data_IF_014956594717
#
_entry.id   IF_014956594717
#
_cell.length_a   1.000
_cell.length_b   1.000
_cell.length_c   1.000
_cell.angle_alpha   90.00
_cell.angle_beta   90.00
_cell.angle_gamma   90.00
#
_symmetry.space_group_name_H-M   'P 1'
#
loop_
_entity.id
_entity.type
_entity.pdbx_description
1 polymer ?
#
# COMPACT_ATOMS: atom_id res chain seq x y z
N UNK A 1 7.60 11.15 11.03
CA UNK A 1 7.57 11.06 10.05
C UNK A 1 5.69 10.37 9.42
N UNK A 2 4.96 10.41 8.29
CA UNK A 2 4.42 9.70 8.20
C UNK A 2 4.17 8.95 6.82
N UNK A 3 4.28 7.82 6.77
CA UNK A 3 4.48 7.11 5.42
C UNK A 3 3.36 6.40 5.45
N UNK A 4 2.90 6.42 4.11
CA UNK A 4 1.45 5.70 3.56
C UNK A 4 1.35 4.85 2.24
N UNK A 5 0.63 4.07 1.52
CA UNK A 5 0.87 3.36 0.67
C UNK A 5 -0.12 4.13 -0.13
N UNK A 6 -0.64 4.12 -1.37
CA UNK A 6 -1.59 4.61 -2.50
C UNK A 6 -1.48 3.47 -3.74
N UNK A 7 -2.95 2.75 -3.63
CA UNK A 7 -2.54 1.95 -4.87
C UNK A 7 -2.81 2.27 -6.18
N UNK A 8 -2.40 1.81 -7.43
CA UNK A 8 -2.75 2.35 -8.82
C UNK A 8 -3.66 1.17 -8.97
N UNK A 9 -5.47 2.08 -9.24
CA UNK A 9 -5.88 0.80 -9.47
C UNK A 9 -7.04 2.04 -10.65
N UNK A 10 -8.06 1.25 -11.48
CA UNK A 10 -9.12 1.59 -11.88
C UNK A 10 -10.33 1.37 -11.24
N UNK A 11 -10.84 2.45 -10.81
CA UNK A 11 -12.77 2.18 -10.67
C UNK A 11 -12.97 1.58 -11.61
N UNK A 12 -13.82 0.28 -11.25
CA UNK A 12 -14.64 -0.65 -12.43
C UNK A 12 -16.21 -1.07 -11.30
N UNK A 13 -17.20 -0.36 -11.63
CA UNK A 13 -17.71 -0.62 -10.46
C UNK A 13 -18.91 -2.41 -10.89
N UNK A 14 -18.65 -2.40 -12.27
CA UNK A 14 -18.92 -4.23 -12.87
C UNK A 14 -17.85 -4.85 -12.38
N UNK A 15 -17.22 -4.83 -11.46
CA UNK A 15 -16.01 -5.90 -11.01
C UNK A 15 -16.84 -6.29 -9.63
N UNK A 16 -16.79 -7.43 -9.51
CA UNK A 16 -18.22 -7.92 -8.54
C UNK A 16 -17.56 -8.16 -6.48
N UNK A 17 -16.36 -8.43 -6.52
CA UNK A 17 -15.78 -8.28 -5.31
C UNK A 17 -15.05 -7.04 -4.68
N UNK A 18 -14.60 -5.69 -5.48
CA UNK A 18 -13.72 -5.41 -5.57
C UNK A 18 -14.65 -3.67 -5.75
N UNK A 19 -15.15 -3.24 -6.70
CA UNK A 19 -15.84 -2.44 -7.59
C UNK A 19 -14.40 -1.89 -8.17
N UNK A 20 -13.42 -2.39 -8.24
CA UNK A 20 -11.78 -1.53 -8.16
C UNK A 20 -11.14 -2.92 -9.12
N UNK A 21 -10.36 -2.49 -10.63
CA UNK A 21 -9.56 -3.34 -11.76
C UNK A 21 -8.03 -2.80 -11.35
N UNK A 22 -7.53 -3.79 -10.36
CA UNK A 22 -6.26 -3.84 -10.09
C UNK A 22 -5.22 -3.83 -11.29
N UNK A 23 -4.01 -3.57 -11.50
CA UNK A 23 -3.12 -4.46 -12.78
C UNK A 23 -2.96 -5.49 -12.90
N UNK A 24 -2.96 -6.21 -11.95
CA UNK A 24 -2.60 -7.87 -11.68
C UNK A 24 -3.77 -8.60 -11.35
N UNK A 25 -4.47 -8.19 -11.85
CA UNK A 25 -6.05 -8.87 -11.17
C UNK A 25 -6.52 -8.86 -9.90
N UNK A 26 -7.53 -9.50 -9.72
CA UNK A 26 -8.31 -9.33 -8.17
C UNK A 26 -7.12 -10.25 -6.87
N UNK A 27 -6.12 -10.63 -7.05
CA UNK A 27 -5.28 -11.34 -6.20
C UNK A 27 -4.44 -9.85 -5.37
N UNK A 28 -3.86 -9.23 -6.41
CA UNK A 28 -3.49 -7.98 -6.16
C UNK A 28 -4.39 -6.82 -5.46
N UNK A 29 -5.74 -6.74 -5.98
CA UNK A 29 -6.71 -6.27 -5.21
C UNK A 29 -6.82 -6.14 -3.70
N UNK A 30 -6.56 -7.66 -3.74
CA UNK A 30 -7.03 -8.51 -2.15
C UNK A 30 -4.97 -7.93 -1.64
N UNK A 31 -4.39 -8.21 -2.08
CA UNK A 31 -3.44 -7.86 -1.21
C UNK A 31 -3.42 -6.23 -0.87
N UNK A 32 -3.83 -5.36 -1.54
CA UNK A 32 -3.75 -3.92 -1.46
C UNK A 32 -5.05 -3.69 -0.08
N UNK A 33 -5.95 -4.35 0.09
CA UNK A 33 -6.87 -4.29 0.89
C UNK A 33 -6.11 -5.00 2.11
N UNK A 34 -5.57 -5.76 2.16
CA UNK A 34 -4.99 -6.50 3.40
C UNK A 34 -4.19 -5.25 4.08
N UNK A 35 -3.58 -4.59 3.18
CA UNK A 35 -2.09 -3.85 3.56
C UNK A 35 -2.83 -2.41 3.81
N UNK A 36 -3.89 -2.46 3.39
CA UNK A 36 -4.60 -0.87 4.18
C UNK A 36 -5.58 -1.26 5.09
N UNK A 37 -6.31 -1.85 5.58
CA UNK A 37 -6.73 -2.62 6.90
C UNK A 37 -5.49 -2.42 7.74
N UNK A 38 -4.47 -3.50 7.68
CA UNK A 38 -3.85 -3.14 8.50
C UNK A 38 -3.05 -2.26 9.31
N UNK A 39 -2.96 -1.47 7.95
CA UNK A 39 -2.03 0.23 8.36
C UNK A 39 -3.03 0.68 9.19
N UNK A 40 -4.48 1.10 8.94
CA UNK A 40 -5.66 1.92 9.38
C UNK A 40 -5.53 0.57 10.96
N UNK A 41 -5.48 -0.15 11.83
CA UNK A 41 -5.42 -0.98 12.51
C UNK A 41 -4.49 -1.59 13.28
N UNK A 42 -3.24 -1.95 12.84
CA UNK A 42 -2.19 -1.53 13.83
C UNK A 42 -1.09 -1.05 13.66
N UNK A 43 0.00 -0.76 14.22
CA UNK A 43 0.85 0.00 15.40
C UNK A 43 1.90 0.32 13.87
N UNK A 44 2.44 1.65 13.27
CA UNK A 44 3.17 1.54 11.95
C UNK A 44 3.96 0.41 11.78
N UNK A 45 4.95 0.19 12.82
CA UNK A 45 6.04 -1.17 12.51
C UNK A 45 5.66 -2.43 12.23
N UNK A 46 4.24 -2.41 13.14
CA UNK A 46 3.56 -4.02 12.56
C UNK A 46 3.14 -3.83 11.23
N UNK A 47 2.49 -2.54 10.66
CA UNK A 47 1.95 -2.56 9.33
C UNK A 47 3.49 -2.83 8.29
N UNK A 48 4.27 -2.35 8.79
CA UNK A 48 5.66 -2.23 7.74
C UNK A 48 6.41 -3.64 7.70
N UNK A 49 6.35 -4.30 8.70
CA UNK A 49 6.78 -5.77 9.01
C UNK A 49 5.43 -6.39 8.00
N UNK A 50 4.41 -6.37 8.40
CA UNK A 50 2.97 -6.99 7.30
C UNK A 50 3.68 -6.98 5.69
N UNK A 51 3.85 -5.45 5.23
CA UNK A 51 3.97 -5.39 4.04
C UNK A 51 5.48 -5.74 3.27
N UNK A 52 6.51 -6.18 4.09
CA UNK A 52 7.31 -6.41 3.78
C UNK A 52 7.33 -8.11 3.47
N UNK A 53 6.67 -8.22 4.87
CA UNK A 53 6.54 -10.35 4.48
C UNK A 53 5.83 -10.34 3.47
N UNK A 54 4.70 -9.63 2.95
CA UNK A 54 4.28 -10.23 1.77
C UNK A 54 4.70 -9.44 0.48
N UNK A 55 5.60 -8.62 0.44
CA UNK A 55 6.28 -8.41 -0.67
C UNK A 55 7.48 -9.24 -1.01
N UNK A 56 7.94 -9.95 -0.04
CA UNK A 56 8.76 -11.07 0.07
C UNK A 56 8.51 -12.67 -0.32
N UNK A 57 6.99 -12.78 -0.17
CA UNK A 57 6.30 -14.03 -0.82
C UNK A 57 6.41 -14.00 -2.46
N UNK A 58 6.28 -12.96 -3.01
CA UNK A 58 6.44 -12.39 -4.36
C UNK A 58 5.04 -12.28 -5.41
N UNK A 59 5.27 -11.33 -6.17
CA UNK A 59 4.12 -11.07 -6.91
C UNK A 59 2.91 -12.09 -7.19
N UNK A 60 3.16 -13.30 -7.35
CA UNK A 60 2.04 -14.15 -7.02
C UNK A 60 1.02 -14.90 -6.24
N UNK A 61 2.13 -14.43 -4.70
CA UNK A 61 1.23 -14.89 -3.65
C UNK A 61 0.44 -13.90 -2.83
N UNK A 62 1.12 -12.89 -3.16
CA UNK A 62 0.56 -11.32 -2.29
C UNK A 62 -1.06 -11.48 -2.55
N UNK A 63 -1.70 -11.06 -1.76
CA UNK A 63 -3.27 -11.42 -1.55
C UNK A 63 -4.05 -12.78 -1.47
N UNK A 64 -3.14 -13.68 -1.49
CA UNK A 64 -3.70 -15.07 -0.70
C UNK A 64 -3.96 -15.53 0.17
N UNK A 65 -5.23 -15.57 0.91
CA UNK A 65 -5.01 -15.76 2.12
C UNK A 65 -4.01 -16.31 3.54
N UNK A 66 -3.70 -17.10 3.03
CA UNK A 66 -2.47 -17.78 3.42
C UNK A 66 -1.50 -16.83 3.79
N UNK A 67 -1.15 -16.43 2.87
CA UNK A 67 0.24 -15.13 3.08
C UNK A 67 -0.65 -14.07 4.01
N UNK A 68 -1.71 -13.82 3.86
CA UNK A 68 -2.15 -12.40 4.67
C UNK A 68 -1.85 -13.07 6.13
N UNK A 69 -2.60 -14.40 6.48
CA UNK A 69 -2.38 -14.91 7.86
C UNK A 69 -1.28 -15.30 8.24
N UNK A 70 -0.29 -15.59 7.88
CA UNK A 70 1.09 -15.66 7.90
C UNK A 70 2.20 -14.36 7.66
N UNK A 71 1.55 -13.95 7.35
CA UNK A 71 2.27 -12.20 8.02
C UNK A 71 1.64 -11.49 7.98
N UNK A 72 0.18 -11.50 8.68
CA UNK A 72 -0.14 -11.04 10.00
C UNK A 72 0.13 -11.55 11.61
N UNK A 73 0.84 -12.62 11.25
CA UNK A 73 1.66 -13.48 12.76
C UNK A 73 2.90 -13.09 12.68
N UNK A 74 3.43 -12.68 11.54
CA UNK A 74 5.00 -12.27 11.30
C UNK A 74 5.00 -10.88 11.91
N UNK A 75 4.27 -10.41 11.50
CA UNK A 75 4.01 -8.91 12.00
C UNK A 75 3.64 -8.59 13.23
N UNK A 76 3.19 -9.89 13.87
CA UNK A 76 2.61 -9.59 15.62
C UNK A 76 1.39 -9.30 15.73
N UNK A 77 0.73 -9.35 14.72
CA UNK A 77 -0.83 -8.78 14.52
C UNK A 77 -1.96 -9.86 14.68
N UNK A 78 -2.72 -9.59 15.80
CA UNK A 78 -3.63 -10.36 15.97
C UNK A 78 -4.79 -9.93 15.23
N UNK A 79 -4.73 -10.78 13.58
CA UNK A 79 -6.07 -11.00 12.86
C UNK A 79 -7.26 -10.96 12.76
N UNK A 80 -7.91 -11.20 14.61
CA UNK A 80 -8.84 -11.80 14.93
C UNK A 80 -9.64 -10.60 15.68
N UNK A 81 -8.41 -9.96 16.68
CA UNK A 81 -8.47 -8.96 17.54
C UNK A 81 -8.38 -7.56 17.31
N UNK A 82 -7.15 -7.20 16.50
CA UNK A 82 -6.94 -6.15 16.19
C UNK A 82 -7.67 -5.48 15.00
N UNK A 83 -9.12 -5.83 14.46
CA UNK A 83 -9.99 -5.08 13.78
C UNK A 83 -9.29 -5.28 12.54
N UNK A 84 -8.35 -5.62 12.06
CA UNK A 84 -7.48 -5.88 10.61
C UNK A 84 -8.13 -7.09 9.83
N UNK A 85 -8.38 -7.88 10.57
CA UNK A 85 -8.97 -8.96 9.85
C UNK A 85 -10.72 -8.54 9.40
N UNK A 86 -11.54 -8.48 10.40
CA UNK A 86 -12.36 -7.75 10.28
C UNK A 86 -12.71 -6.99 8.81
N UNK A 87 -11.79 -5.64 8.82
CA UNK A 87 -11.67 -4.56 7.25
C UNK A 87 -11.17 -5.60 6.47
N UNK A 88 -10.42 -6.38 6.42
CA UNK A 88 -10.27 -7.26 5.17
C UNK A 88 -11.15 -8.51 4.80
N UNK A 89 -11.75 -8.83 5.92
CA UNK A 89 -12.63 -10.33 5.68
C UNK A 89 -11.29 -11.70 6.88
N UNK A 90 -12.06 -12.00 7.47
CA UNK A 90 -11.23 -13.33 8.81
C UNK A 90 -10.58 -14.28 8.20
N UNK A 91 -10.98 -14.91 6.88
CA UNK A 91 -10.45 -15.63 5.91
C UNK A 91 -9.55 -15.57 5.33
N UNK A 92 -8.89 -13.86 5.27
CA UNK A 92 -7.79 -12.91 4.76
C UNK A 92 -8.04 -12.45 3.35
N UNK A 93 -9.22 -12.98 2.85
CA UNK A 93 -9.64 -12.79 1.36
C UNK A 93 -9.55 -11.41 0.96
N UNK A 94 -9.46 -10.45 1.52
CA UNK A 94 -9.63 -8.83 1.22
C UNK A 94 -10.42 -8.50 0.76
N UNK A 95 -11.86 -9.16 0.68
CA UNK A 95 -13.25 -8.58 -0.04
C UNK A 95 -14.00 -8.16 1.42
N UNK A 96 -13.76 -7.45 2.18
CA UNK A 96 -14.69 -7.43 3.33
C UNK A 96 -14.57 -6.00 3.04
N UNK A 97 -16.38 -5.05 2.84
CA UNK A 97 -17.19 -4.28 2.50
C UNK A 97 -15.97 -2.99 3.33
N UNK A 98 -15.44 -2.86 4.52
CA UNK A 98 -14.71 -1.79 4.56
C UNK A 98 -13.33 -1.53 4.49
N UNK A 99 -12.40 -2.74 3.99
CA UNK A 99 -11.32 -2.62 3.13
C UNK A 99 -11.59 -2.69 1.57
N UNK A 100 -13.00 -3.27 0.96
CA UNK A 100 -12.88 -2.65 -0.50
C UNK A 100 -12.90 -0.84 -0.53
N UNK A 101 -13.83 -0.56 0.17
CA UNK A 101 -14.03 1.32 0.67
C UNK A 101 -12.71 1.78 0.58
N UNK A 102 -11.67 1.37 1.59
CA UNK A 102 -10.13 1.81 1.45
C UNK A 102 -9.36 1.66 0.04
N UNK A 103 -9.82 0.42 -0.48
CA UNK A 103 -8.84 0.03 -2.02
C UNK A 103 -9.30 1.48 -2.92
N UNK A 104 -10.75 1.52 -2.85
CA UNK A 104 -11.49 2.44 -3.88
C UNK A 104 -10.80 3.77 -3.15
N UNK A 105 -10.92 4.03 -2.04
CA UNK A 105 -10.71 5.60 -1.52
C UNK A 105 -9.45 6.00 -1.86
N UNK A 106 -8.15 4.93 -1.78
CA UNK A 106 -6.81 4.51 -2.31
C UNK A 106 -6.55 4.96 -3.54
N UNK A 107 -7.57 4.33 -4.62
CA UNK A 107 -7.26 4.28 -5.91
C UNK A 107 -8.04 5.72 -6.46
N UNK A 108 -8.50 5.75 -5.55
CA UNK A 108 -9.26 7.55 -5.99
C UNK A 108 -8.51 8.56 -5.83
N UNK A 109 -7.42 8.53 -4.76
CA UNK A 109 -6.28 9.56 -3.73
C UNK A 109 -5.32 9.29 -4.96
N UNK A 110 -4.81 8.46 -5.49
CA UNK A 110 -3.58 7.78 -6.87
C UNK A 110 -3.99 8.89 -8.01
N UNK A 111 -5.45 8.88 -8.68
CA UNK A 111 -5.82 9.74 -9.02
C UNK A 111 -5.67 10.99 -9.41
N UNK A 112 -6.02 11.56 -8.07
CA UNK A 112 -5.85 12.67 -7.85
C UNK A 112 -4.44 13.36 -7.69
N UNK A 113 -3.82 12.81 -7.41
CA UNK A 113 -2.15 12.67 -6.98
C UNK A 113 -1.28 12.41 -8.99
N UNK A 114 -2.46 11.90 -9.42
CA UNK A 114 -1.97 11.84 -11.06
C UNK A 114 -0.71 10.68 -11.19
N UNK A 115 -0.96 9.57 -10.36
CA UNK A 115 0.33 8.86 -9.77
C UNK A 115 -0.10 7.62 -11.13
N UNK A 116 0.52 7.05 -12.13
CA UNK A 116 0.35 5.89 -13.15
C UNK A 116 1.59 5.12 -13.00
N UNK A 117 2.27 5.02 -12.47
CA UNK A 117 3.57 3.72 -12.01
C UNK A 117 3.69 3.45 -10.85
N UNK A 118 3.55 2.40 -10.74
CA UNK A 118 4.61 1.44 -9.84
C UNK A 118 5.73 1.45 -9.56
N UNK A 119 6.68 1.88 -9.03
CA UNK A 119 6.61 2.64 -7.53
C UNK A 119 6.60 4.10 -7.88
N UNK A 120 5.75 5.49 -7.56
CA UNK A 120 6.43 6.73 -7.43
C UNK A 120 6.53 6.49 -6.70
N UNK A 121 7.79 7.29 -6.11
CA UNK A 121 8.00 8.08 -4.58
C UNK A 121 7.44 9.67 -4.34
N UNK A 122 6.44 10.07 -3.39
CA UNK A 122 6.24 11.43 -3.13
C UNK A 122 6.48 12.04 -1.95
N UNK A 123 7.25 12.97 -1.64
CA UNK A 123 7.63 13.61 -0.89
C UNK A 123 6.57 14.82 -0.34
N UNK A 124 5.80 14.76 0.30
CA UNK A 124 5.16 16.22 0.78
C UNK A 124 4.14 16.48 -0.27
N UNK A 125 3.66 15.58 -0.79
CA UNK A 125 2.45 15.23 -1.88
C UNK A 125 3.11 15.43 -3.24
N UNK A 126 4.44 15.81 -3.68
CA UNK A 126 4.97 15.57 -4.97
C UNK A 126 5.81 14.53 -5.58
N UNK A 127 5.60 13.78 -6.40
CA UNK A 127 6.57 13.14 -6.91
C UNK A 127 7.71 13.91 -7.31
N UNK A 128 8.65 12.40 -6.75
CA UNK A 128 10.08 12.87 -6.62
C UNK A 128 11.67 12.07 -7.74
N UNK A 129 10.56 10.76 -7.31
CA UNK A 129 10.94 9.76 -8.00
C UNK A 129 10.50 8.86 -8.72
N UNK A 130 10.47 8.24 -9.74
CA UNK A 130 9.88 7.15 -10.63
C UNK A 130 10.68 5.87 -10.33
N UNK A 131 10.16 4.85 -10.06
CA UNK A 131 11.05 3.23 -10.23
C UNK A 131 10.14 2.30 -11.58
N UNK A 132 10.41 2.65 -12.89
CA UNK A 132 9.36 1.54 -13.61
C UNK A 132 10.54 0.64 -14.80
N UNK A 133 10.84 -0.04 -14.40
CA UNK A 133 12.03 -0.85 -14.65
C UNK A 133 13.65 -0.24 -14.36
N UNK A 134 13.43 0.78 -14.35
CA UNK A 134 14.82 1.87 -14.39
C UNK A 134 13.91 3.31 -13.50
N UNK A 135 14.79 3.65 -12.82
CA UNK A 135 14.55 5.00 -11.92
C UNK A 135 14.61 5.73 -13.25
N UNK A 136 13.50 6.80 -12.73
CA UNK A 136 13.16 8.18 -14.05
C UNK A 136 12.75 9.45 -13.05
N UNK A 137 12.90 10.32 -13.60
CA UNK A 137 12.41 11.46 -13.28
C UNK A 137 13.17 12.18 -11.33
N UNK A 138 14.14 11.65 -11.12
CA UNK A 138 14.71 11.96 -10.08
C UNK A 138 16.09 12.46 -10.25
N UNK A 139 15.36 14.05 -10.52
CA UNK A 139 16.14 15.34 -10.47
C UNK A 139 16.99 15.39 -9.16
N UNK A 140 16.89 14.78 -7.78
CA UNK A 140 17.46 15.21 -6.80
C UNK A 140 18.08 13.42 -6.58
N UNK A 141 18.43 12.40 -7.04
CA UNK A 141 18.79 11.52 -7.01
C UNK A 141 17.82 10.58 -6.64
N UNK A 142 18.06 9.59 -6.76
CA UNK A 142 17.56 7.75 -6.65
C UNK A 142 18.47 6.89 -5.37
N UNK A 143 19.17 7.59 -4.27
CA UNK A 143 19.81 6.56 -3.58
C UNK A 143 19.22 6.86 -2.21
N UNK A 144 19.46 5.74 -1.30
CA UNK A 144 18.97 5.77 -0.07
C UNK A 144 19.38 7.27 0.89
N UNK A 145 20.57 7.66 0.77
CA UNK A 145 21.28 9.24 1.00
C UNK A 145 20.27 10.35 0.55
N UNK A 146 19.98 10.24 -0.56
CA UNK A 146 19.27 10.83 -1.93
C UNK A 146 17.72 11.22 -1.28
N UNK A 147 17.14 10.30 -1.08
CA UNK A 147 15.60 10.55 -0.16
C UNK A 147 16.01 10.47 1.22
N UNK A 148 16.39 10.34 2.23
CA UNK A 148 17.00 11.05 3.41
C UNK A 148 17.47 12.59 2.91
N UNK A 149 17.89 12.55 2.33
CA UNK A 149 18.20 14.37 2.31
C UNK A 149 16.87 15.29 2.09
N UNK A 150 15.95 14.68 1.05
CA UNK A 150 15.09 15.24 0.55
C UNK A 150 14.09 15.47 1.59
N UNK A 151 13.98 14.39 2.33
CA UNK A 151 12.94 14.29 4.15
C UNK A 151 13.23 15.25 4.93
N UNK A 152 14.64 15.07 5.27
CA UNK A 152 15.31 16.02 6.02
C UNK A 152 14.90 17.66 5.55
N UNK A 153 15.00 17.81 3.96
CA UNK A 153 15.07 19.51 3.72
C UNK A 153 13.86 19.77 3.67
N UNK A 154 12.87 18.62 3.03
CA UNK A 154 11.39 19.16 3.54
C UNK A 154 10.82 19.20 4.62
N UNK A 155 11.32 18.39 5.45
CA UNK A 155 11.16 18.85 7.37
C UNK A 155 11.68 20.02 7.91
N UNK A 156 12.55 20.84 7.08
CA UNK A 156 12.93 21.88 7.19
C UNK A 156 12.15 23.25 6.82
N UNK A 157 11.71 22.63 5.71
CA UNK A 157 10.67 23.96 4.90
C UNK A 157 9.50 23.80 5.75
N UNK A 158 8.77 23.00 6.42
CA UNK A 158 7.54 22.87 6.84
C UNK A 158 7.86 23.35 8.56
N UNK A 159 8.98 23.59 9.46
CA UNK A 159 8.95 24.01 10.27
C UNK A 159 10.05 24.96 10.41
N UNK A 160 9.60 26.08 9.50
CA UNK A 160 10.47 27.55 9.88
C UNK A 160 8.88 27.82 10.04
#
# INVERSE_FOLDING_TARGET
MDLSLVYVASINDSEPDFGVSCLHGPEECAGNVQQLCVNKYAPFSNWWEFVKCQNFQGRYNIGTPEVALKCATTAGIDWQMSGAGECAGLDGSGKALEGVDLLRKSTLLGKELKITKSCTVLISGRAVCVHDGTWKDCENGHTISDFVRQIEDEYKKLNK
#
